data_IF_338855132626
#
_entry.id   IF_338855132626
#
_cell.length_a   1.000
_cell.length_b   1.000
_cell.length_c   1.000
_cell.angle_alpha   90.00
_cell.angle_beta   90.00
_cell.angle_gamma   90.00
#
_symmetry.space_group_name_H-M   'P 1'
#
loop_
_entity.id
_entity.type
_entity.pdbx_description
1 polymer ?
#
# COMPACT_ATOMS: atom_id res chain seq x y z
N UNK A 1 -26.30 46.51 -17.60
CA UNK A 1 -26.25 45.57 -16.17
C UNK A 1 -25.48 44.54 -16.27
N UNK A 2 -24.25 45.05 -15.74
CA UNK A 2 -23.03 44.66 -15.18
C UNK A 2 -23.35 44.57 -13.71
N UNK A 3 -22.90 43.40 -12.98
CA UNK A 3 -22.92 43.43 -11.66
C UNK A 3 -21.63 43.02 -10.99
N UNK A 4 -20.83 44.47 -10.81
CA UNK A 4 -19.82 44.26 -9.62
C UNK A 4 -20.51 43.98 -8.07
N UNK A 5 -19.75 43.60 -7.41
CA UNK A 5 -19.20 43.67 -6.18
C UNK A 5 -19.56 42.79 -5.31
N UNK A 6 -19.07 41.78 -4.69
CA UNK A 6 -18.32 42.11 -3.66
C UNK A 6 -16.71 41.19 -3.02
N UNK A 7 -15.89 41.94 -2.52
CA UNK A 7 -14.57 42.11 -2.03
C UNK A 7 -14.64 40.56 -1.26
N UNK A 8 -13.22 39.75 -1.72
CA UNK A 8 -12.18 39.69 -0.60
C UNK A 8 -10.93 40.14 -1.41
N UNK A 9 -10.51 41.10 -0.70
CA UNK A 9 -9.13 41.46 -0.75
C UNK A 9 -8.06 40.29 0.04
N UNK A 10 -7.18 39.72 -0.41
CA UNK A 10 -6.16 39.04 0.61
C UNK A 10 -4.95 39.95 -0.44
N UNK A 11 -4.40 40.78 -0.24
CA UNK A 11 -3.08 41.02 -0.57
C UNK A 11 -2.62 40.72 0.47
N UNK A 12 -1.27 39.72 -0.20
CA UNK A 12 0.00 39.73 0.55
C UNK A 12 1.03 38.95 -0.29
N UNK A 13 1.59 39.84 -0.66
CA UNK A 13 2.79 40.35 -1.91
C UNK A 13 3.62 40.43 -1.30
N UNK A 14 4.73 39.45 -0.81
CA UNK A 14 6.33 38.97 -0.49
C UNK A 14 6.48 38.43 -1.06
N UNK A 15 7.43 37.89 -1.66
CA UNK A 15 8.74 38.79 -2.41
C UNK A 15 9.73 37.54 -2.83
N UNK A 16 10.50 37.91 -3.94
CA UNK A 16 11.58 37.80 -4.46
C UNK A 16 12.08 36.48 -5.51
N UNK A 17 12.18 36.55 -6.40
CA UNK A 17 12.96 35.69 -7.23
C UNK A 17 14.26 35.37 -6.67
N UNK A 18 14.53 33.96 -6.83
CA UNK A 18 16.53 33.72 -6.92
C UNK A 18 16.51 32.10 -7.67
N UNK A 19 17.03 32.67 -9.15
CA UNK A 19 17.26 31.58 -10.18
C UNK A 19 18.34 30.83 -10.07
N UNK A 20 18.80 29.53 -9.79
CA UNK A 20 20.31 28.78 -9.95
C UNK A 20 19.88 27.10 -9.20
N UNK A 21 19.75 26.20 -10.01
CA UNK A 21 20.70 25.93 -10.68
C UNK A 21 21.63 24.33 -10.14
N UNK A 22 21.13 23.26 -11.01
CA UNK A 22 21.91 21.68 -11.02
C UNK A 22 21.27 20.83 -10.37
N UNK A 23 20.51 20.11 -11.51
CA UNK A 23 21.10 18.36 -11.44
C UNK A 23 22.31 18.22 -11.93
N UNK A 24 23.12 17.29 -11.65
CA UNK A 24 22.66 15.84 -11.23
C UNK A 24 23.36 15.05 -9.77
N UNK A 25 22.84 14.01 -9.61
CA UNK A 25 23.32 13.19 -9.03
C UNK A 25 24.98 12.92 -8.96
N UNK A 26 24.35 12.18 -7.18
CA UNK A 26 25.27 11.17 -6.23
C UNK A 26 24.91 11.19 -4.92
N UNK A 27 23.72 9.90 -4.96
CA UNK A 27 23.69 8.76 -3.44
C UNK A 27 24.79 8.08 -3.78
N UNK A 28 25.81 8.44 -3.05
CA UNK A 28 26.42 7.28 -2.75
C UNK A 28 26.60 6.84 -1.15
N UNK A 29 26.51 5.39 -0.73
CA UNK A 29 26.69 5.15 0.30
C UNK A 29 25.87 4.77 1.01
N UNK A 30 24.64 3.63 1.04
CA UNK A 30 24.11 2.84 1.66
C UNK A 30 24.96 2.12 2.55
N UNK A 31 25.88 2.08 3.27
CA UNK A 31 26.44 0.85 4.23
C UNK A 31 25.00 0.12 4.69
N UNK A 32 25.17 -1.37 4.73
CA UNK A 32 24.32 -2.24 4.92
C UNK A 32 24.83 -2.80 6.63
N UNK A 33 24.47 -1.91 8.01
CA UNK A 33 24.86 -2.32 9.14
C UNK A 33 23.89 -2.93 9.59
N UNK A 34 23.71 -4.47 9.50
CA UNK A 34 22.79 -5.08 10.06
C UNK A 34 21.90 -5.36 11.47
N UNK A 35 21.17 -5.71 11.74
CA UNK A 35 20.37 -6.35 12.68
C UNK A 35 18.89 -5.54 12.76
N UNK A 36 18.16 -6.38 12.05
CA UNK A 36 16.78 -6.04 12.21
C UNK A 36 15.89 -7.56 11.23
N UNK A 37 16.21 -8.77 12.13
CA UNK A 37 16.12 -9.86 12.51
C UNK A 37 15.56 -10.77 13.60
N UNK A 38 14.01 -10.90 13.68
CA UNK A 38 14.11 -10.79 15.01
C UNK A 38 12.43 -11.31 15.50
N UNK A 39 11.29 -11.50 14.92
CA UNK A 39 10.21 -11.88 15.21
C UNK A 39 9.41 -12.66 14.05
N UNK A 40 10.37 -13.17 12.74
CA UNK A 40 9.84 -14.22 11.75
C UNK A 40 9.71 -16.01 11.76
N UNK A 41 10.31 -15.99 13.58
CA UNK A 41 10.99 -17.71 13.61
C UNK A 41 9.80 -18.35 14.38
N UNK A 42 8.65 -17.71 14.60
CA UNK A 42 7.77 -18.44 15.75
C UNK A 42 7.01 -19.31 14.72
N UNK A 43 6.45 -19.40 13.41
CA UNK A 43 5.71 -19.62 12.29
C UNK A 43 6.65 -20.84 12.20
N UNK A 44 7.88 -21.00 12.20
CA UNK A 44 8.26 -21.96 11.76
C UNK A 44 8.85 -23.55 11.98
N UNK A 45 8.68 -23.31 13.43
CA UNK A 45 8.78 -24.03 14.32
C UNK A 45 8.46 -25.36 14.71
N UNK A 46 6.83 -25.74 13.98
CA UNK A 46 5.90 -26.52 14.16
C UNK A 46 6.27 -27.69 12.65
N UNK A 47 7.19 -28.72 13.05
CA UNK A 47 7.53 -29.66 12.10
C UNK A 47 6.21 -30.27 11.09
N UNK A 48 5.17 -30.37 11.96
CA UNK A 48 3.93 -31.11 11.01
C UNK A 48 2.71 -30.30 10.79
N UNK A 49 3.35 -28.92 10.64
CA UNK A 49 3.08 -27.88 9.79
C UNK A 49 3.08 -28.29 8.51
N UNK A 50 4.86 -27.55 8.83
CA UNK A 50 5.65 -27.52 7.61
C UNK A 50 5.69 -29.03 6.89
N UNK A 51 5.64 -30.12 7.54
CA UNK A 51 5.80 -31.80 6.39
C UNK A 51 4.17 -31.60 6.18
N UNK A 52 2.49 -30.79 6.39
CA UNK A 52 1.95 -30.99 5.92
C UNK A 52 1.73 -30.09 4.41
N UNK A 53 2.11 -28.93 5.01
CA UNK A 53 2.57 -27.76 3.39
C UNK A 53 3.24 -28.39 2.53
N UNK A 54 4.52 -28.99 2.92
CA UNK A 54 5.64 -29.77 1.99
C UNK A 54 4.43 -30.68 0.60
N UNK A 55 4.17 -31.66 1.67
CA UNK A 55 3.09 -32.57 0.63
C UNK A 55 2.24 -32.01 -0.30
N UNK A 56 1.51 -30.97 0.30
CA UNK A 56 0.45 -30.45 -0.35
C UNK A 56 1.22 -29.65 -1.87
N UNK A 57 2.18 -28.72 -1.39
CA UNK A 57 3.15 -27.99 -2.73
C UNK A 57 3.73 -28.79 -3.51
N UNK A 58 4.06 -30.44 -3.30
CA UNK A 58 4.73 -30.92 -3.84
C UNK A 58 3.52 -31.89 -5.07
N UNK A 59 2.32 -31.93 -4.55
CA UNK A 59 1.27 -32.49 -5.34
C UNK A 59 0.63 -31.71 -6.83
N UNK A 60 0.35 -30.21 -5.94
CA UNK A 60 0.04 -29.06 -7.20
C UNK A 60 1.04 -29.27 -7.88
N UNK A 61 0.07 -28.96 -9.27
CA UNK A 61 1.33 -28.21 -10.61
C UNK A 61 0.82 -27.40 -10.76
N UNK A 62 2.21 -26.50 -10.83
CA UNK A 62 2.42 -25.23 -10.38
C UNK A 62 2.09 -24.27 -12.19
N UNK A 63 2.79 -25.20 -13.10
CA UNK A 63 1.99 -24.97 -14.47
C UNK A 63 0.90 -24.24 -14.66
N UNK A 64 -0.20 -24.98 -14.02
CA UNK A 64 -1.58 -24.00 -14.11
C UNK A 64 -1.72 -22.82 -13.52
N UNK A 65 -0.26 -21.99 -13.21
CA UNK A 65 -0.29 -20.90 -12.35
C UNK A 65 0.48 -20.16 -13.80
N UNK A 66 -0.43 -19.90 -14.80
CA UNK A 66 0.29 -18.61 -15.40
C UNK A 66 0.96 -18.05 -15.55
N UNK A 67 2.38 -18.17 -15.36
CA UNK A 67 3.47 -17.31 -15.51
C UNK A 67 3.14 -15.48 -16.38
N UNK A 68 2.43 -15.11 -15.46
CA UNK A 68 2.24 -13.16 -15.67
C UNK A 68 3.49 -12.89 -15.92
N UNK A 69 4.03 -12.91 -17.00
CA UNK A 69 5.59 -11.72 -17.44
C UNK A 69 5.03 -11.09 -16.89
N UNK A 70 6.05 -10.09 -15.79
CA UNK A 70 5.47 -8.74 -15.06
C UNK A 70 6.17 -7.47 -16.20
N UNK A 71 4.84 -7.56 -17.24
CA UNK A 71 5.65 -6.57 -18.12
C UNK A 71 4.92 -5.11 -17.01
N UNK A 72 6.07 -4.24 -16.17
CA UNK A 72 5.85 -3.42 -15.43
C UNK A 72 5.65 -2.44 -17.09
N UNK A 73 4.71 -1.36 -16.59
CA UNK A 73 4.78 -0.07 -17.18
C UNK A 73 4.15 0.15 -18.44
N UNK A 74 2.51 0.54 -17.86
CA UNK A 74 1.86 1.44 -19.71
C UNK A 74 1.39 1.32 -20.34
N UNK A 75 0.47 0.03 -20.17
CA UNK A 75 -0.59 -0.29 -21.55
C UNK A 75 -1.82 -0.48 -20.59
N UNK A 76 -2.33 1.23 -20.61
CA UNK A 76 -3.77 1.37 -20.02
C UNK A 76 -5.17 1.00 -21.24
N UNK A 77 -4.09 -0.06 -22.07
CA UNK A 77 -5.33 -0.36 -23.32
C UNK A 77 -5.46 -1.79 -23.17
N UNK A 78 -4.80 -2.72 -21.81
CA UNK A 78 -5.05 -4.25 -21.73
C UNK A 78 -5.77 -4.49 -21.05
N UNK A 79 -7.36 -5.11 -20.97
CA UNK A 79 -7.55 -5.76 -19.78
C UNK A 79 -7.26 -6.45 -18.97
N UNK A 80 -6.96 -5.51 -17.51
CA UNK A 80 -6.16 -6.11 -16.10
C UNK A 80 -7.40 -6.95 -15.21
N UNK A 81 -7.31 -8.16 -14.86
CA UNK A 81 -8.20 -8.93 -14.46
C UNK A 81 -8.15 -8.40 -12.66
N UNK A 82 -8.35 -7.94 -12.19
CA UNK A 82 -8.17 -7.80 -10.36
C UNK A 82 -7.99 -8.74 -9.90
N UNK A 83 -7.23 -8.92 -8.89
CA UNK A 83 -6.94 -9.45 -7.75
C UNK A 83 -8.21 -9.83 -7.12
N UNK A 84 -8.54 -11.18 -6.59
CA UNK A 84 -9.98 -11.60 -5.72
C UNK A 84 -9.06 -10.82 -4.15
N UNK A 85 -10.31 -10.73 -3.21
CA UNK A 85 -10.29 -9.72 -2.12
C UNK A 85 -9.96 -11.08 -1.60
N UNK A 86 -8.73 -11.10 -0.26
CA UNK A 86 -8.07 -12.13 0.56
C UNK A 86 -9.23 -12.07 1.65
N UNK A 87 -9.32 -13.12 2.59
CA UNK A 87 -10.34 -13.55 3.60
C UNK A 87 -10.25 -12.22 4.62
N UNK A 88 -9.06 -11.58 4.65
CA UNK A 88 -9.34 -10.14 5.57
C UNK A 88 -9.92 -9.35 5.26
N UNK A 89 -9.49 -8.74 4.09
CA UNK A 89 -10.04 -7.62 3.16
C UNK A 89 -11.68 -7.79 2.93
N UNK A 90 -11.90 -9.35 2.72
CA UNK A 90 -13.97 -9.63 2.80
C UNK A 90 -13.91 -8.99 4.45
N UNK A 91 -13.55 -9.60 5.14
CA UNK A 91 -14.29 -8.99 6.49
C UNK A 91 -13.91 -7.21 7.15
N UNK A 92 -13.03 -7.14 6.96
CA UNK A 92 -11.98 -5.99 7.09
C UNK A 92 -12.99 -5.07 6.14
N UNK A 93 -13.87 -5.15 5.27
CA UNK A 93 -14.55 -4.26 4.50
C UNK A 93 -15.78 -4.15 5.24
N UNK A 94 -16.65 -4.85 5.81
CA UNK A 94 -17.91 -4.94 6.79
C UNK A 94 -17.26 -3.82 7.78
N UNK A 95 -16.23 -4.42 8.50
CA UNK A 95 -15.81 -4.10 9.86
C UNK A 95 -15.49 -2.42 9.91
N UNK A 96 -15.02 -1.93 8.60
CA UNK A 96 -14.24 -0.57 8.46
C UNK A 96 -15.79 0.36 8.14
N UNK A 97 -17.02 -0.55 7.75
CA UNK A 97 -18.16 0.41 7.31
C UNK A 97 -18.83 0.46 8.73
N UNK A 98 -19.34 -0.06 9.53
CA UNK A 98 -19.93 -0.14 11.03
C UNK A 98 -18.85 1.10 11.84
N UNK A 99 -17.44 1.03 12.06
CA UNK A 99 -16.96 1.57 12.30
C UNK A 99 -16.72 3.72 11.83
N UNK A 100 -16.83 3.45 10.43
CA UNK A 100 -17.07 4.74 9.50
C UNK A 100 -18.72 5.54 9.48
N UNK A 101 -19.42 4.88 9.92
CA UNK A 101 -20.53 5.35 10.61
C UNK A 101 -20.84 6.30 11.80
N UNK A 102 -19.59 5.60 12.90
CA UNK A 102 -19.55 5.90 14.25
C UNK A 102 -18.68 6.77 14.20
N UNK A 103 -17.31 7.45 13.58
CA UNK A 103 -16.51 7.67 13.81
C UNK A 103 -16.14 8.20 12.20
N UNK A 104 -16.99 8.97 11.64
CA UNK A 104 -16.82 9.96 10.43
C UNK A 104 -15.60 10.69 9.70
N UNK A 105 -14.83 11.11 11.01
CA UNK A 105 -13.17 11.99 11.11
C UNK A 105 -12.52 11.04 11.05
N UNK A 106 -12.38 9.70 11.62
CA UNK A 106 -11.07 8.49 11.49
C UNK A 106 -10.89 8.17 10.05
N UNK A 107 -9.78 8.20 9.55
CA UNK A 107 -9.49 7.86 8.46
C UNK A 107 -9.51 6.40 8.66
N UNK A 108 -9.40 5.59 7.20
CA UNK A 108 -9.74 4.39 6.93
C UNK A 108 -8.40 3.65 7.18
N UNK A 109 -7.08 4.29 6.83
CA UNK A 109 -6.25 3.60 7.65
C UNK A 109 -5.80 3.06 8.96
N UNK A 110 -6.26 4.38 9.84
CA UNK A 110 -6.38 3.91 11.21
C UNK A 110 -7.13 3.16 11.77
N UNK A 111 -8.14 3.16 11.11
CA UNK A 111 -9.32 1.54 11.52
C UNK A 111 -8.81 0.54 11.01
N UNK A 112 -7.84 0.23 9.58
CA UNK A 112 -7.64 -1.17 9.15
C UNK A 112 -6.14 -1.20 10.35
N UNK A 113 -5.41 -0.18 10.93
CA UNK A 113 -4.55 -0.84 11.72
C UNK A 113 -5.35 -0.83 13.20
N UNK A 114 -6.12 -0.81 13.34
CA UNK A 114 -7.17 -1.49 14.43
C UNK A 114 -7.13 -2.78 14.07
N UNK A 115 -8.10 -2.99 13.14
CA UNK A 115 -8.94 -4.38 12.52
C UNK A 115 -7.51 -5.52 12.84
N UNK A 116 -6.71 -4.96 11.85
CA UNK A 116 -4.98 -5.71 11.24
C UNK A 116 -4.52 -6.27 13.08
N UNK A 117 -4.83 -5.77 14.27
CA UNK A 117 -4.61 -6.11 15.03
C UNK A 117 -5.47 -7.23 16.14
N UNK A 118 -6.99 -7.21 15.37
CA UNK A 118 -7.78 -7.72 16.20
C UNK A 118 -7.80 -9.09 15.30
N UNK A 119 -7.43 -9.58 14.15
CA UNK A 119 -7.36 -10.37 13.50
C UNK A 119 -6.35 -11.26 13.20
#
# INVERSE_FOLDING_TARGET
MDRDDCKHEYDDDLDAASSSGGSPGACDGLSPEGGHGGMADALDANPRIQAAVSKVLQSYDWSLVAKTSRQGGSDKRKPHVKRPMNAFMVWAQAARRKLADQYPHLHNAELSKTLGKLW
#
